data_IF_988851767237
#
_entry.id   IF_988851767237
#
_cell.length_a   1.000
_cell.length_b   1.000
_cell.length_c   1.000
_cell.angle_alpha   90.00
_cell.angle_beta   90.00
_cell.angle_gamma   90.00
#
_symmetry.space_group_name_H-M   'P 1'
#
loop_
_entity.id
_entity.type
_entity.pdbx_description
1 polymer ?
#
# COMPACT_ATOMS: atom_id res chain seq x y z
N UNK A 1 5.25 13.51 5.70
CA UNK A 1 3.72 13.51 6.11
C UNK A 1 3.34 12.00 5.43
N UNK A 2 3.70 12.11 4.24
CA UNK A 2 3.24 10.84 2.92
C UNK A 2 4.48 10.35 2.69
N UNK A 3 4.90 9.26 3.18
CA UNK A 3 5.91 8.28 2.22
C UNK A 3 5.22 7.62 1.40
N UNK A 4 5.53 7.42 -0.02
CA UNK A 4 4.80 7.03 -1.10
C UNK A 4 4.78 5.40 -0.97
N UNK A 5 4.04 4.19 -0.70
CA UNK A 5 4.51 2.85 -0.77
C UNK A 5 3.59 2.20 -2.01
N UNK A 6 3.07 3.08 -2.77
CA UNK A 6 3.67 3.01 -4.58
C UNK A 6 3.00 4.13 -5.11
N UNK A 7 1.50 3.59 -5.94
CA UNK A 7 1.25 4.86 -6.77
C UNK A 7 -0.33 4.87 -7.10
N UNK A 8 -0.96 5.91 -7.76
CA UNK A 8 -2.19 5.74 -8.44
C UNK A 8 -2.33 5.89 -9.79
N UNK A 9 -3.56 5.00 -9.88
CA UNK A 9 -3.59 4.55 -11.61
C UNK A 9 -4.48 5.83 -12.62
N UNK A 10 -4.28 5.69 -13.98
CA UNK A 10 -5.08 5.99 -14.83
C UNK A 10 -5.99 5.07 -15.78
N UNK A 11 -6.71 5.22 -15.93
CA UNK A 11 -7.63 4.65 -16.96
C UNK A 11 -6.99 4.38 -18.69
N UNK A 12 -6.35 3.13 -18.81
CA UNK A 12 -6.02 2.86 -19.74
C UNK A 12 -4.39 3.07 -19.52
N UNK A 13 -3.85 2.88 -18.50
CA UNK A 13 -2.66 3.26 -18.36
C UNK A 13 -2.13 1.93 -17.72
N UNK A 14 -0.53 1.34 -17.80
CA UNK A 14 -0.14 0.25 -17.27
C UNK A 14 -0.03 0.36 -15.31
N UNK A 15 -0.24 -0.56 -14.69
CA UNK A 15 -0.56 -0.32 -13.09
C UNK A 15 0.66 0.08 -12.82
N UNK A 16 0.49 1.04 -11.50
CA UNK A 16 1.26 1.32 -10.99
C UNK A 16 1.94 0.95 -9.94
N UNK A 17 3.43 -0.26 -9.79
CA UNK A 17 3.78 -0.52 -8.69
C UNK A 17 5.05 0.36 -8.61
N UNK A 18 5.68 0.03 -6.97
CA UNK A 18 6.82 0.05 -6.54
C UNK A 18 7.24 -0.90 -6.08
N UNK A 19 8.62 -1.21 -6.15
CA UNK A 19 9.46 -2.64 -5.69
C UNK A 19 9.08 -2.49 -4.45
N UNK A 20 9.25 -3.60 -3.22
CA UNK A 20 9.13 -3.62 -2.02
C UNK A 20 10.44 -3.81 -1.45
N UNK A 21 11.87 -3.65 -1.89
CA UNK A 21 12.90 -3.51 -1.54
C UNK A 21 13.24 -1.59 -1.47
N UNK A 22 12.57 -1.20 -2.50
CA UNK A 22 13.05 0.44 -2.31
C UNK A 22 11.99 1.01 -1.16
N UNK A 23 10.84 0.48 -1.03
CA UNK A 23 9.96 1.06 -0.01
C UNK A 23 10.40 0.46 1.36
N UNK A 24 11.10 -0.85 1.12
CA UNK A 24 11.90 -1.12 2.66
C UNK A 24 12.71 -0.08 3.30
N UNK A 25 14.13 -0.18 2.17
CA UNK A 25 15.53 0.43 2.43
C UNK A 25 14.99 1.90 2.44
N UNK A 26 13.86 2.95 2.03
CA UNK A 26 13.75 4.27 2.18
C UNK A 26 12.76 4.40 3.47
N UNK A 27 12.12 3.81 3.94
CA UNK A 27 11.26 3.22 5.14
C UNK A 27 12.27 3.11 6.29
N UNK A 28 13.77 2.64 6.18
CA UNK A 28 14.73 2.02 7.50
C UNK A 28 15.13 3.10 7.23
N UNK A 29 15.53 4.27 6.55
CA UNK A 29 16.33 5.06 6.35
C UNK A 29 16.20 6.20 7.11
N UNK A 30 13.96 6.75 6.83
CA UNK A 30 13.39 7.61 7.60
C UNK A 30 13.38 7.43 8.95
N UNK A 31 13.06 5.82 9.42
CA UNK A 31 13.21 5.97 10.82
C UNK A 31 15.06 5.69 11.60
N UNK A 32 15.86 5.28 10.72
CA UNK A 32 17.10 5.36 10.85
C UNK A 32 17.57 6.60 11.67
N UNK A 33 17.06 8.08 11.33
CA UNK A 33 17.03 9.40 11.22
C UNK A 33 15.84 9.72 12.48
N UNK A 34 15.61 8.95 13.69
CA UNK A 34 14.51 9.26 13.99
C UNK A 34 12.91 10.27 13.36
N UNK A 35 13.33 10.08 12.16
CA UNK A 35 12.28 11.02 11.84
C UNK A 35 10.34 10.17 11.80
N UNK A 36 9.24 11.15 12.00
CA UNK A 36 7.90 10.42 11.93
C UNK A 36 7.44 10.24 10.83
N UNK A 37 6.85 8.96 10.57
CA UNK A 37 6.64 9.14 9.21
C UNK A 37 5.14 8.48 9.05
N UNK A 38 4.46 8.72 7.94
CA UNK A 38 3.10 7.67 7.26
C UNK A 38 3.46 7.47 6.27
N UNK A 39 2.85 5.82 6.07
CA UNK A 39 2.89 5.44 4.81
C UNK A 39 1.60 5.58 4.16
N UNK A 40 1.65 6.11 2.90
CA UNK A 40 0.69 6.69 2.07
C UNK A 40 0.89 5.94 0.86
N UNK A 41 -0.24 5.18 0.39
CA UNK A 41 -1.45 3.92 1.65
C UNK A 41 -0.57 3.13 1.64
N UNK A 42 -1.32 2.71 3.24
CA UNK A 42 -0.91 1.17 4.08
C UNK A 42 -1.88 0.24 3.68
N UNK A 43 -3.29 0.89 2.85
CA UNK A 43 -4.09 0.32 2.42
C UNK A 43 -4.69 0.86 1.94
N UNK A 44 -5.25 0.93 0.20
CA UNK A 44 -5.25 2.17 -0.35
C UNK A 44 -7.36 1.91 -0.85
N UNK A 45 -7.49 0.32 -0.69
CA UNK A 45 -9.32 0.11 -1.16
C UNK A 45 -9.98 0.03 -2.27
N UNK A 46 -11.20 0.89 -2.18
CA UNK A 46 -11.92 1.19 -3.78
C UNK A 46 -12.45 2.72 -3.69
N UNK A 47 -12.30 3.20 -4.93
CA UNK A 47 -13.34 4.50 -4.82
C UNK A 47 -14.52 4.00 -5.61
N UNK A 48 -15.22 3.44 -4.43
CA UNK A 48 -17.10 3.48 -5.09
C UNK A 48 -17.67 4.29 -5.34
N UNK A 49 -18.73 3.77 -6.49
CA UNK A 49 -19.50 4.56 -6.72
C UNK A 49 -18.96 5.49 -7.77
N UNK A 50 -19.17 6.84 -7.62
CA UNK A 50 -18.52 7.92 -8.11
C UNK A 50 -17.18 8.73 -7.39
N UNK A 51 -16.94 8.46 -6.81
CA UNK A 51 -15.81 8.54 -5.66
C UNK A 51 -14.47 8.86 -6.49
N UNK A 52 -13.83 8.22 -7.54
CA UNK A 52 -12.48 8.89 -8.15
C UNK A 52 -12.64 9.85 -8.69
N UNK A 53 -11.25 10.53 -7.99
CA UNK A 53 -11.05 11.74 -9.10
C UNK A 53 -10.35 11.62 -10.23
N UNK A 54 -9.90 12.96 -10.63
CA UNK A 54 -9.16 12.68 -12.27
C UNK A 54 -8.16 14.05 -11.94
N UNK A 55 -6.99 13.68 -12.91
CA UNK A 55 -5.67 14.45 -12.84
C UNK A 55 -6.11 15.34 -14.35
N UNK A 56 -5.55 16.51 -14.42
CA UNK A 56 -5.24 17.45 -15.53
C UNK A 56 -3.81 17.30 -16.14
N UNK A 57 -3.87 16.79 -17.76
CA UNK A 57 -4.85 16.49 -18.66
C UNK A 57 -5.85 16.16 -18.80
N UNK A 58 -7.05 15.69 -19.01
CA UNK A 58 -7.88 15.39 -17.98
C UNK A 58 -7.99 13.77 -18.01
N UNK A 59 -7.66 12.76 -17.07
CA UNK A 59 -7.25 11.54 -16.55
C UNK A 59 -8.15 11.41 -15.83
N UNK A 60 -8.91 10.06 -15.42
CA UNK A 60 -9.86 9.78 -14.41
C UNK A 60 -9.07 8.68 -13.88
N UNK A 61 -8.62 8.52 -12.43
CA UNK A 61 -8.32 7.10 -11.71
C UNK A 61 -9.48 6.21 -12.00
N UNK A 62 -8.53 5.13 -11.83
CA UNK A 62 -10.20 3.83 -11.51
C UNK A 62 -10.72 3.62 -10.63
N UNK A 63 -11.84 2.85 -10.23
CA UNK A 63 -12.37 2.55 -9.21
C UNK A 63 -11.69 1.57 -8.34
N UNK A 64 -10.17 0.66 -8.67
CA UNK A 64 -9.61 0.18 -7.25
C UNK A 64 -8.66 1.41 -6.96
N UNK A 65 -8.60 1.57 -5.46
CA UNK A 65 -7.52 2.11 -5.16
C UNK A 65 -5.96 1.18 -4.54
N UNK A 66 -6.34 0.46 -5.13
CA UNK A 66 -5.15 -0.84 -4.46
C UNK A 66 -3.49 -0.08 -4.22
N UNK A 67 -3.20 1.03 -4.77
CA UNK A 67 -1.87 1.29 -5.00
C UNK A 67 -0.96 0.63 -4.85
N UNK A 68 -0.95 -0.60 -5.44
CA UNK A 68 0.38 -1.20 -4.97
C UNK A 68 1.05 -0.97 -3.09
N UNK A 69 -0.57 -0.58 -2.45
CA UNK A 69 0.11 -0.87 -1.31
C UNK A 69 -0.02 -2.05 -0.41
N UNK A 70 0.93 -2.11 0.89
CA UNK A 70 1.54 -3.46 2.00
C UNK A 70 -0.12 -4.34 1.61
N UNK A 71 -0.94 -3.56 2.05
CA UNK A 71 -2.59 -4.64 2.17
C UNK A 71 -2.68 -4.17 0.64
N UNK A 72 -3.55 -5.53 -0.25
CA UNK A 72 -3.83 -5.01 -1.07
C UNK A 72 -5.19 -4.54 -1.27
N UNK A 73 -6.19 -3.90 -2.60
CA UNK A 73 -7.33 -3.59 -2.22
C UNK A 73 -8.54 -4.62 -1.43
N UNK A 74 -8.32 -5.71 -1.71
CA UNK A 74 -9.15 -6.61 -0.54
C UNK A 74 -8.51 -6.41 1.15
N UNK A 75 -7.64 -6.54 1.51
CA UNK A 75 -6.99 -6.10 2.67
C UNK A 75 -5.93 -7.68 2.54
N UNK A 76 -5.55 -7.77 1.12
CA UNK A 76 -4.76 -9.07 1.81
C UNK A 76 -3.27 -8.83 2.11
N UNK A 77 -2.29 -9.67 2.81
CA UNK A 77 -0.88 -9.25 3.08
C UNK A 77 0.02 -9.90 1.89
N UNK A 78 0.52 -8.69 1.57
CA UNK A 78 1.91 -9.25 0.44
C UNK A 78 3.17 -8.92 1.21
N UNK A 79 3.85 -9.34 -0.09
CA UNK A 79 5.34 -9.76 0.85
C UNK A 79 5.85 -8.21 1.20
N UNK A 80 5.39 -6.65 0.50
CA UNK A 80 5.31 -5.48 0.84
C UNK A 80 5.20 -5.59 2.31
N UNK A 81 3.85 -6.40 2.87
CA UNK A 81 3.23 -5.93 4.09
C UNK A 81 4.77 -6.74 5.11
N UNK A 82 5.24 -8.09 5.11
CA UNK A 82 6.35 -8.14 5.57
C UNK A 82 6.84 -7.52 5.59
N UNK A 83 7.97 -7.22 4.52
CA UNK A 83 8.87 -6.57 3.97
C UNK A 83 9.35 -5.22 5.32
N UNK A 84 7.66 -4.55 5.25
CA UNK A 84 7.84 -3.31 6.09
C UNK A 84 7.80 -3.61 7.69
N UNK A 85 7.09 -4.84 7.86
CA UNK A 85 7.08 -5.17 9.08
C UNK A 85 8.16 -5.65 9.78
N UNK A 86 8.74 -6.36 9.00
CA UNK A 86 10.03 -6.36 9.30
C UNK A 86 11.05 -5.03 9.75
N UNK A 87 10.91 -4.46 8.78
CA UNK A 87 11.69 -3.28 9.29
C UNK A 87 11.45 -2.22 10.62
N UNK A 88 10.36 -2.21 10.46
CA UNK A 88 9.61 -1.71 11.98
C UNK A 88 9.97 -2.48 12.73
N UNK A 89 10.31 -4.08 12.91
CA UNK A 89 11.07 -4.35 14.31
C UNK A 89 12.52 -4.08 14.48
N UNK A 90 12.77 -3.13 14.09
CA UNK A 90 14.20 -2.98 14.31
C UNK A 90 14.40 -1.89 14.74
N UNK A 91 13.12 -1.26 14.79
CA UNK A 91 13.41 -0.16 15.74
C UNK A 91 11.87 -0.14 16.88
N UNK A 92 11.06 -0.84 16.98
CA UNK A 92 10.23 -1.27 17.91
C UNK A 92 9.88 -2.64 18.06
N UNK A 93 9.16 -2.54 19.33
CA UNK A 93 8.71 -4.02 19.44
C UNK A 93 7.18 -3.97 18.75
N UNK A 94 6.96 -4.73 17.55
CA UNK A 94 5.73 -5.19 17.24
C UNK A 94 5.25 -6.29 18.07
N UNK A 95 3.40 -6.24 17.88
CA UNK A 95 3.07 -7.27 18.83
C UNK A 95 3.71 -8.94 18.01
N UNK A 96 3.26 -9.64 19.50
CA UNK A 96 3.51 -11.11 19.25
C UNK A 96 2.54 -11.38 18.33
N UNK A 97 1.96 -12.69 18.29
CA UNK A 97 0.67 -13.46 17.85
C UNK A 97 -0.07 -13.45 16.63
N UNK A 98 -1.01 -13.50 16.55
CA UNK A 98 -1.79 -13.88 15.47
C UNK A 98 -2.13 -12.74 14.37
N UNK A 99 -1.33 -12.53 13.20
CA UNK A 99 -2.05 -11.98 12.02
C UNK A 99 -3.40 -12.42 11.43
N UNK A 100 -4.52 -11.92 12.01
CA UNK A 100 -5.74 -12.20 10.60
C UNK A 100 -5.19 -12.58 9.33
N UNK A 101 -5.54 -13.53 8.70
CA UNK A 101 -5.19 -14.08 7.18
C UNK A 101 -5.96 -13.06 6.48
N UNK A 102 -5.43 -13.31 5.12
CA UNK A 102 -6.21 -12.68 3.91
C UNK A 102 -7.96 -13.57 3.90
N UNK A 103 -8.73 -12.74 3.17
CA UNK A 103 -10.09 -12.93 3.31
C UNK A 103 -10.07 -14.14 2.40
N UNK A 104 -11.28 -15.39 2.64
CA UNK A 104 -11.39 -15.57 1.80
C UNK A 104 -11.99 -15.79 0.38
N UNK A 105 -11.47 -15.43 -0.60
CA UNK A 105 -12.24 -15.42 -1.83
C UNK A 105 -12.98 -16.85 -2.67
N UNK A 106 -14.17 -16.37 -2.88
CA UNK A 106 -15.15 -17.71 -3.80
C UNK A 106 -15.43 -17.01 -5.11
N UNK A 107 -15.07 -18.09 -5.59
CA UNK A 107 -15.87 -18.24 -7.33
C UNK A 107 -17.18 -18.10 -7.25
N UNK A 108 -18.47 -17.31 -7.62
CA UNK A 108 -19.45 -17.95 -7.30
C UNK A 108 -20.40 -18.07 -8.78
N UNK A 109 -19.46 -18.40 -9.80
CA UNK A 109 -19.80 -18.80 -11.28
C UNK A 109 -18.45 -18.67 -11.63
#
# INVERSE_FOLDING_TARGET
>A
SEFYTGWLDHWGQPHSTVRTEVVASSLHDILAHGANVNLYMFIGGTNFAYWNGANMPYQAQPTSYDYDAPLSEAGDLTEKYFALREVIRKFEKVPEGFIPPPTPSIAYG
#
